data_IF_851027511553
#
_entry.id   IF_851027511553
#
_cell.length_a   1.000
_cell.length_b   1.000
_cell.length_c   1.000
_cell.angle_alpha   90.00
_cell.angle_beta   90.00
_cell.angle_gamma   90.00
#
_symmetry.space_group_name_H-M   'P 1'
#
loop_
_entity.id
_entity.type
_entity.pdbx_description
1 polymer ?
#
# COMPACT_ATOMS: atom_id res chain seq x y z
N UNK A 1 36.53 9.66 10.51
CA UNK A 1 34.96 9.13 10.71
C UNK A 1 34.68 9.79 9.30
N UNK A 2 33.11 8.97 8.99
CA UNK A 2 32.46 9.47 7.94
C UNK A 2 31.72 10.63 8.92
N UNK A 3 31.63 11.86 8.23
CA UNK A 3 31.17 12.75 9.02
C UNK A 3 29.10 13.36 8.99
N UNK A 4 28.67 12.86 10.00
CA UNK A 4 27.08 12.79 10.12
C UNK A 4 26.15 13.60 9.12
N UNK A 5 25.34 12.78 8.59
CA UNK A 5 24.53 13.20 7.43
C UNK A 5 23.32 14.00 8.06
N UNK A 6 22.75 14.63 7.11
CA UNK A 6 21.38 15.45 7.27
C UNK A 6 20.63 14.72 7.11
N UNK A 7 19.15 14.94 7.60
CA UNK A 7 17.99 14.37 7.02
C UNK A 7 16.82 15.65 7.10
N UNK A 8 16.34 15.54 6.11
CA UNK A 8 15.14 16.69 5.62
C UNK A 8 13.81 15.92 5.73
N UNK A 9 12.66 16.71 6.01
CA UNK A 9 11.19 16.29 5.22
C UNK A 9 10.85 17.19 3.97
N UNK A 10 10.65 15.59 2.86
CA UNK A 10 10.00 16.40 1.46
C UNK A 10 8.58 16.92 1.75
N UNK A 11 8.28 17.88 0.61
CA UNK A 11 7.17 18.26 0.68
C UNK A 11 6.02 17.27 1.09
N UNK A 12 5.97 16.35 1.00
CA UNK A 12 5.02 15.27 1.47
C UNK A 12 5.04 14.77 2.87
N UNK A 13 6.18 15.42 3.81
CA UNK A 13 6.19 15.00 4.61
C UNK A 13 7.13 13.99 5.11
N UNK A 14 7.87 13.23 4.25
CA UNK A 14 8.46 12.01 4.26
C UNK A 14 10.11 12.48 4.36
N UNK A 15 10.57 11.78 5.60
CA UNK A 15 12.03 12.21 5.95
C UNK A 15 12.64 11.13 4.86
N UNK A 16 13.95 12.05 4.47
CA UNK A 16 14.94 11.94 3.41
C UNK A 16 16.17 11.75 3.67
N UNK A 17 16.91 11.13 3.62
CA UNK A 17 18.93 10.88 4.14
C UNK A 17 18.74 9.59 4.43
N UNK A 18 20.21 9.03 4.91
CA UNK A 18 21.12 10.27 5.51
C UNK A 18 21.77 11.52 4.33
N UNK A 19 22.41 12.24 4.08
CA UNK A 19 22.33 13.38 2.90
C UNK A 19 23.77 14.30 3.38
N UNK A 20 24.44 14.07 2.55
CA UNK A 20 25.39 15.32 2.56
C UNK A 20 25.34 16.95 2.31
N UNK A 21 25.89 18.12 2.83
CA UNK A 21 25.56 19.55 2.45
C UNK A 21 26.07 19.48 1.02
N UNK A 22 26.18 18.65 0.33
CA UNK A 22 26.13 18.99 -1.75
C UNK A 22 24.67 18.61 -2.29
N UNK A 23 24.74 17.42 -1.39
CA UNK A 23 23.18 16.99 -2.06
C UNK A 23 21.84 17.60 -1.46
N UNK A 24 22.17 18.83 -0.34
CA UNK A 24 21.46 19.60 0.12
C UNK A 24 21.61 20.45 -0.70
N UNK A 25 22.33 21.78 -0.89
CA UNK A 25 22.65 21.80 -2.21
C UNK A 25 21.73 21.55 -3.92
N UNK A 26 21.98 20.72 -3.76
CA UNK A 26 21.18 20.42 -5.10
C UNK A 26 19.61 20.47 -4.73
N UNK A 27 19.16 19.85 -3.96
CA UNK A 27 17.72 19.62 -3.44
C UNK A 27 17.39 20.93 -2.95
N UNK A 28 18.16 22.02 -3.12
CA UNK A 28 17.55 23.60 -3.00
C UNK A 28 17.73 23.59 -3.98
N UNK A 29 18.51 23.82 -5.23
CA UNK A 29 18.51 24.58 -6.41
C UNK A 29 17.64 23.57 -7.55
N UNK A 30 17.28 22.76 -7.32
CA UNK A 30 16.29 22.06 -7.55
C UNK A 30 14.95 22.41 -7.07
N UNK A 31 14.73 23.24 -5.85
CA UNK A 31 13.55 23.56 -5.11
C UNK A 31 12.61 23.03 -4.80
N UNK A 32 13.13 21.55 -4.28
CA UNK A 32 13.00 20.28 -3.54
C UNK A 32 12.54 20.89 -1.68
N UNK A 33 13.43 21.48 -1.81
CA UNK A 33 13.53 22.06 -0.32
C UNK A 33 13.60 23.38 -0.29
N UNK A 34 13.82 24.16 0.76
CA UNK A 34 13.45 25.87 1.23
C UNK A 34 13.72 26.03 2.19
N UNK A 35 13.96 27.28 2.65
CA UNK A 35 14.03 27.51 4.03
C UNK A 35 13.20 27.15 4.80
N UNK A 36 12.08 27.12 5.00
CA UNK A 36 10.46 26.63 5.81
C UNK A 36 10.97 25.08 5.87
N UNK A 37 11.67 24.01 4.96
CA UNK A 37 12.08 22.99 5.05
C UNK A 37 12.96 22.25 6.36
N UNK A 38 11.86 21.70 7.48
CA UNK A 38 12.52 20.48 8.41
C UNK A 38 13.88 20.17 7.77
N UNK A 39 14.67 20.28 8.94
CA UNK A 39 16.27 19.51 8.94
C UNK A 39 16.58 18.73 9.91
N UNK A 40 16.87 18.08 10.16
CA UNK A 40 17.52 17.39 11.24
C UNK A 40 19.15 16.99 10.94
N UNK A 41 20.30 16.47 11.76
CA UNK A 41 21.37 16.34 11.91
C UNK A 41 21.70 16.05 12.86
N UNK A 42 22.65 15.04 13.09
CA UNK A 42 23.38 14.09 14.22
C UNK A 42 23.29 14.85 15.83
N UNK A 43 23.68 16.08 15.33
CA UNK A 43 23.57 16.60 16.75
C UNK A 43 22.45 17.76 17.44
N UNK A 44 21.11 17.34 16.84
CA UNK A 44 20.12 17.93 16.80
C UNK A 44 19.04 16.73 17.51
N UNK A 45 18.39 17.70 18.50
CA UNK A 45 17.51 17.09 19.32
C UNK A 45 16.25 16.74 18.78
N UNK A 46 15.97 18.28 18.09
CA UNK A 46 14.43 18.24 17.12
C UNK A 46 14.75 18.38 15.49
N UNK A 47 13.65 17.95 15.05
CA UNK A 47 13.30 18.34 13.57
C UNK A 47 13.23 20.32 13.67
N UNK A 48 14.17 20.79 12.77
CA UNK A 48 13.98 22.35 13.28
C UNK A 48 14.24 23.19 11.71
N UNK A 49 13.08 23.94 10.74
CA UNK A 49 13.60 24.26 9.95
C UNK A 49 14.50 25.29 9.56
N UNK A 50 15.34 25.16 8.01
CA UNK A 50 16.97 25.03 7.71
C UNK A 50 16.91 26.72 8.11
N UNK A 51 16.34 27.74 8.02
CA UNK A 51 16.17 28.74 8.33
C UNK A 51 16.82 29.02 10.21
N UNK A 52 15.86 28.66 10.83
CA UNK A 52 15.92 28.69 12.28
C UNK A 52 17.48 27.50 12.57
N UNK A 53 18.46 27.09 11.97
CA UNK A 53 19.36 25.85 11.89
C UNK A 53 20.14 26.85 11.86
N UNK A 54 21.49 27.51 13.02
CA UNK A 54 22.72 28.27 12.80
C UNK A 54 23.39 28.27 11.81
N UNK A 55 23.22 29.46 10.95
CA UNK A 55 24.09 29.37 9.45
C UNK A 55 24.02 27.76 8.12
N UNK A 56 22.87 27.65 8.74
CA UNK A 56 22.71 25.95 7.31
C UNK A 56 22.12 26.55 6.37
N UNK A 57 21.25 27.56 5.87
CA UNK A 57 20.37 28.56 5.52
C UNK A 57 21.81 28.91 4.38
N UNK A 58 22.31 29.56 5.13
CA UNK A 58 23.87 30.57 4.09
C UNK A 58 25.08 28.96 3.93
N UNK A 59 25.08 28.14 3.78
CA UNK A 59 25.83 26.36 3.97
C UNK A 59 25.47 26.42 2.20
N UNK A 60 23.49 26.22 2.90
CA UNK A 60 22.59 25.36 1.24
C UNK A 60 23.05 26.12 0.71
N UNK A 61 22.64 27.47 0.53
CA UNK A 61 21.70 28.51 -0.47
C UNK A 61 23.37 29.62 -0.63
N UNK A 62 23.88 29.37 -1.06
CA UNK A 62 25.56 29.82 -1.64
C UNK A 62 24.96 30.45 -3.06
N UNK A 63 25.71 31.78 -3.02
CA UNK A 63 25.44 32.44 -4.58
C UNK A 63 25.03 31.95 -5.55
N UNK A 64 26.02 31.12 -5.89
CA UNK A 64 25.74 30.06 -7.02
C UNK A 64 24.49 29.41 -7.14
N UNK A 65 24.22 28.24 -6.23
CA UNK A 65 22.81 27.48 -6.01
C UNK A 65 21.57 28.43 -5.81
N UNK A 66 21.80 29.74 -5.65
CA UNK A 66 20.73 30.94 -5.64
C UNK A 66 20.45 31.06 -7.08
N UNK A 67 21.74 31.49 -8.05
CA UNK A 67 21.54 31.97 -9.53
C UNK A 67 20.67 30.56 -10.33
N UNK A 68 21.25 29.44 -9.90
CA UNK A 68 21.26 27.99 -10.26
C UNK A 68 19.38 27.71 -10.15
N UNK A 69 18.85 28.22 -8.80
CA UNK A 69 17.11 28.08 -8.59
C UNK A 69 16.36 29.55 -8.93
N UNK A 70 17.47 30.49 -9.18
CA UNK A 70 16.16 31.63 -9.93
C UNK A 70 16.54 31.47 -11.78
N UNK A 71 17.41 30.57 -12.27
CA UNK A 71 17.71 30.52 -13.55
C UNK A 71 16.54 29.06 -13.56
N UNK A 72 16.23 28.37 -13.11
CA UNK A 72 15.91 26.95 -13.08
C UNK A 72 13.94 27.90 -13.12
N UNK A 73 14.09 28.34 -12.01
CA UNK A 73 12.27 28.54 -11.97
C UNK A 73 12.02 29.99 -13.16
N UNK A 74 12.79 31.03 -13.43
CA UNK A 74 12.83 31.18 -14.85
C UNK A 74 11.64 30.75 -15.78
N UNK A 75 13.48 29.70 -15.70
CA UNK A 75 12.86 28.40 -17.42
C UNK A 75 11.32 28.10 -17.41
N UNK A 76 10.98 27.64 -15.66
CA UNK A 76 9.74 26.89 -15.53
C UNK A 76 8.53 28.15 -15.72
N UNK A 77 8.91 29.24 -14.96
CA UNK A 77 7.94 30.19 -15.42
C UNK A 77 7.42 30.33 -16.85
N UNK A 78 8.97 30.42 -17.81
CA UNK A 78 8.60 30.96 -19.11
C UNK A 78 7.87 29.68 -19.97
N UNK A 79 7.91 28.41 -19.53
CA UNK A 79 7.58 27.30 -20.03
C UNK A 79 6.01 27.54 -19.74
N UNK A 80 5.62 27.86 -18.38
CA UNK A 80 4.53 27.90 -18.01
C UNK A 80 3.33 29.00 -18.74
N UNK A 81 4.12 29.81 -19.37
CA UNK A 81 3.53 31.55 -19.52
C UNK A 81 3.34 32.62 -18.47
N UNK A 82 3.81 32.22 -17.15
CA UNK A 82 3.82 32.75 -15.97
C UNK A 82 4.72 34.11 -16.13
N UNK A 83 4.19 35.24 -15.44
CA UNK A 83 5.35 36.39 -15.31
C UNK A 83 6.59 36.68 -14.54
N UNK A 84 7.52 36.24 -15.02
CA UNK A 84 8.92 36.48 -13.78
C UNK A 84 8.64 36.87 -12.30
N UNK A 85 7.99 37.85 -12.47
CA UNK A 85 7.76 38.74 -11.19
C UNK A 85 6.63 38.03 -10.33
N UNK A 86 6.12 36.50 -10.65
CA UNK A 86 4.54 36.50 -10.23
C UNK A 86 5.08 34.94 -9.19
N UNK A 87 5.35 35.56 -7.66
CA UNK A 87 5.98 34.63 -7.31
C UNK A 87 5.42 32.58 -7.47
N UNK A 88 5.98 32.15 -6.96
CA UNK A 88 5.96 30.38 -7.20
C UNK A 88 4.93 30.54 -6.00
N UNK A 89 3.86 29.21 -6.48
CA UNK A 89 2.92 28.78 -5.61
C UNK A 89 3.30 28.37 -4.41
N UNK A 90 2.78 28.83 -2.64
CA UNK A 90 3.23 28.48 -1.72
C UNK A 90 4.48 29.84 -1.25
N UNK A 91 4.50 30.50 -2.21
CA UNK A 91 6.04 31.56 -1.88
C UNK A 91 5.39 33.17 -1.78
N UNK A 92 4.26 32.85 -1.96
CA UNK A 92 3.16 34.46 -2.07
C UNK A 92 3.31 35.23 -0.50
N UNK A 93 3.80 36.15 -0.34
CA UNK A 93 3.78 36.93 0.69
C UNK A 93 2.26 37.40 0.76
N UNK A 94 1.76 36.58 1.95
CA UNK A 94 0.28 36.76 2.35
C UNK A 94 -0.11 36.94 3.58
N UNK A 95 -1.33 38.26 3.22
CA UNK A 95 -1.76 38.95 4.49
C UNK A 95 -2.55 37.94 5.42
N UNK A 96 -2.32 38.43 6.87
CA UNK A 96 -3.10 37.62 7.92
C UNK A 96 -4.17 37.07 7.44
N UNK A 97 -5.02 38.46 7.05
CA UNK A 97 -6.83 38.21 6.38
C UNK A 97 -6.54 36.84 5.46
N UNK A 98 -5.90 36.81 4.76
CA UNK A 98 -5.52 35.95 3.72
C UNK A 98 -5.65 34.67 3.82
N UNK A 99 -5.03 34.43 4.88
CA UNK A 99 -4.32 33.20 5.53
C UNK A 99 -5.35 32.57 6.46
N UNK A 100 -6.25 33.79 7.10
CA UNK A 100 -7.63 33.09 7.51
C UNK A 100 -8.54 32.68 7.17
N UNK A 101 -8.44 33.60 5.60
CA UNK A 101 -9.77 33.04 4.80
C UNK A 101 -9.50 32.00 4.24
N UNK A 102 -8.20 31.54 3.81
CA UNK A 102 -7.84 30.57 2.97
C UNK A 102 -7.87 29.35 4.00
N UNK A 103 -7.47 29.54 5.01
CA UNK A 103 -7.56 28.47 6.40
C UNK A 103 -9.43 28.08 6.46
N UNK A 104 -9.75 29.32 6.42
CA UNK A 104 -11.91 29.40 6.49
C UNK A 104 -12.24 28.46 5.37
N UNK A 105 -11.97 28.54 4.28
CA UNK A 105 -11.89 27.90 3.12
C UNK A 105 -11.63 26.71 2.82
N UNK A 106 -10.55 26.65 3.31
CA UNK A 106 -10.10 24.92 3.24
C UNK A 106 -10.78 24.46 4.06
N UNK A 107 -11.30 24.52 5.53
CA UNK A 107 -12.13 23.95 6.60
C UNK A 107 -13.71 23.64 6.00
N UNK A 108 -13.99 24.53 5.23
CA UNK A 108 -15.16 24.77 4.65
C UNK A 108 -15.36 23.61 3.62
N UNK A 109 -14.45 23.79 2.74
CA UNK A 109 -13.97 22.40 1.51
C UNK A 109 -13.97 20.93 2.24
N UNK A 110 -13.38 20.83 3.45
CA UNK A 110 -12.98 19.67 3.93
C UNK A 110 -14.58 19.02 4.60
N UNK A 111 -15.25 20.08 5.58
CA UNK A 111 -16.41 19.81 6.23
C UNK A 111 -17.63 19.71 4.92
N UNK A 112 -17.87 20.49 3.57
CA UNK A 112 -18.53 19.80 2.71
C UNK A 112 -18.50 18.70 2.54
N UNK A 113 -16.73 17.92 2.14
CA UNK A 113 -16.44 16.74 1.68
C UNK A 113 -17.13 15.73 2.94
N UNK A 114 -16.83 16.05 3.85
CA UNK A 114 -17.01 15.29 5.24
C UNK A 114 -18.96 14.91 5.11
N UNK A 115 -19.28 16.23 5.49
CA UNK A 115 -20.83 16.48 4.61
C UNK A 115 -21.52 15.57 3.46
N UNK A 116 -20.82 15.75 2.46
CA UNK A 116 -20.85 14.73 1.31
C UNK A 116 -20.76 12.76 1.39
N UNK A 117 -19.93 12.60 2.57
CA UNK A 117 -19.56 11.15 2.87
C UNK A 117 -20.15 10.84 4.31
N UNK A 118 -20.90 11.24 4.87
CA UNK A 118 -21.73 10.86 6.15
C UNK A 118 -20.86 11.17 7.10
N UNK A 119 -20.12 12.47 6.74
CA UNK A 119 -18.88 12.66 8.19
C UNK A 119 -18.00 11.85 7.57
N UNK A 120 -17.75 10.69 7.34
CA UNK A 120 -16.60 10.04 6.56
C UNK A 120 -15.77 10.21 5.67
N UNK A 121 -14.40 11.26 5.87
CA UNK A 121 -13.33 11.06 4.48
C UNK A 121 -13.25 10.16 3.53
N UNK A 122 -13.47 10.55 2.40
CA UNK A 122 -13.16 9.86 1.81
C UNK A 122 -12.15 8.26 1.42
N UNK A 123 -11.58 8.82 1.57
CA UNK A 123 -9.86 8.19 2.53
C UNK A 123 -10.57 6.70 3.35
N UNK A 124 -10.53 7.37 4.19
CA UNK A 124 -10.32 6.60 5.42
C UNK A 124 -11.86 4.88 5.35
N UNK A 125 -12.63 4.91 4.55
CA UNK A 125 -13.46 3.72 4.03
C UNK A 125 -12.57 3.16 3.30
N UNK A 126 -11.49 3.57 2.78
CA UNK A 126 -10.41 2.44 1.72
C UNK A 126 -9.73 1.74 2.74
N UNK A 127 -10.13 0.07 2.63
CA UNK A 127 -9.38 -0.66 3.53
C UNK A 127 -7.39 -0.32 3.33
N UNK A 128 -7.11 0.26 2.45
CA UNK A 128 -6.01 -0.02 1.82
C UNK A 128 -5.22 1.50 3.03
N UNK A 129 -6.07 2.28 3.11
CA UNK A 129 -5.78 3.78 4.06
C UNK A 129 -5.67 2.95 5.88
N UNK A 130 -6.29 2.20 6.23
CA UNK A 130 -6.40 2.13 7.66
C UNK A 130 -5.29 0.46 7.20
N UNK A 131 -4.71 -0.31 6.53
CA UNK A 131 -3.93 -0.83 6.50
C UNK A 131 -2.66 0.49 6.31
N UNK A 132 -2.79 1.44 5.43
CA UNK A 132 -1.54 2.25 5.54
C UNK A 132 -1.32 3.19 6.86
N UNK A 133 -1.97 3.24 7.47
CA UNK A 133 -2.10 3.43 9.05
C UNK A 133 -1.11 2.85 9.86
N UNK A 134 -2.00 1.43 9.91
CA UNK A 134 -1.15 0.29 10.76
C UNK A 134 0.40 -0.03 10.04
N UNK A 135 0.24 -0.25 9.12
CA UNK A 135 1.98 -1.12 8.50
C UNK A 135 2.68 0.89 8.25
N UNK A 136 2.59 1.64 8.72
CA UNK A 136 3.18 2.68 9.02
C UNK A 136 4.30 1.88 9.96
N UNK A 137 4.29 0.58 10.77
CA UNK A 137 5.01 0.18 11.59
C UNK A 137 6.32 -0.46 10.55
N UNK A 138 7.26 -0.95 11.36
CA UNK A 138 8.78 -0.82 10.96
C UNK A 138 9.24 -1.81 10.05
N UNK A 139 8.61 -2.47 9.26
CA UNK A 139 9.34 -3.69 7.87
C UNK A 139 8.46 -3.43 6.70
N UNK A 140 9.10 -2.91 5.87
CA UNK A 140 8.99 -3.29 4.27
C UNK A 140 9.45 -4.52 3.77
N UNK A 141 8.73 -5.74 3.59
CA UNK A 141 9.21 -6.80 3.10
C UNK A 141 8.06 -7.58 2.69
N UNK A 142 8.41 -7.85 1.57
CA UNK A 142 7.48 -9.01 0.44
C UNK A 142 5.86 -8.69 0.21
N UNK A 143 5.11 -8.12 0.87
CA UNK A 143 4.12 -7.90 -0.12
C UNK A 143 3.53 -6.79 -1.48
N UNK A 144 4.86 -6.14 -1.52
CA UNK A 144 4.58 -5.64 -2.87
C UNK A 144 5.11 -6.38 -4.09
N UNK A 145 5.39 -7.92 -3.94
CA UNK A 145 5.48 -8.48 -5.37
C UNK A 145 4.31 -9.15 -6.08
N UNK A 146 2.67 -8.52 -5.13
CA UNK A 146 1.67 -9.10 -5.94
C UNK A 146 0.52 -7.93 -6.16
N UNK A 147 0.64 -6.89 -5.96
CA UNK A 147 -0.71 -6.23 -5.97
C UNK A 147 -0.30 -5.21 -7.93
N UNK A 148 -1.00 -5.79 -8.72
CA UNK A 148 -1.23 -5.05 -9.67
C UNK A 148 -2.28 -4.17 -9.76
N UNK A 149 -1.55 -2.71 -9.38
CA UNK A 149 -2.29 -1.64 -9.32
C UNK A 149 -3.21 -1.26 -10.49
N UNK A 150 -4.77 -1.11 -9.71
CA UNK A 150 -6.09 -0.87 -11.24
C UNK A 150 -5.79 -0.09 -11.93
N UNK A 151 -5.39 1.81 -11.62
CA UNK A 151 -5.55 2.79 -11.99
C UNK A 151 -4.92 3.30 -13.39
N UNK A 152 -5.05 2.31 -14.41
CA UNK A 152 -4.45 2.80 -15.77
C UNK A 152 -5.26 2.46 -17.04
N UNK A 153 -6.27 2.58 -16.87
CA UNK A 153 -7.55 2.09 -17.79
C UNK A 153 -7.99 3.50 -18.81
N UNK A 154 -7.88 4.69 -18.60
CA UNK A 154 -7.50 5.84 -19.37
C UNK A 154 -6.56 5.91 -19.65
N UNK A 155 -6.35 6.44 -21.39
CA UNK A 155 -4.64 6.43 -21.75
C UNK A 155 -4.26 8.45 -21.34
N UNK A 156 -3.37 8.52 -21.12
CA UNK A 156 -2.79 9.74 -20.66
C UNK A 156 -3.67 10.63 -21.92
N UNK A 157 -3.60 10.71 -22.81
CA UNK A 157 -4.11 11.46 -23.94
C UNK A 157 -5.62 11.73 -23.76
N UNK A 158 -6.21 10.62 -23.13
CA UNK A 158 -7.76 10.91 -23.10
C UNK A 158 -8.09 11.32 -22.06
N UNK A 159 -7.62 11.53 -20.79
CA UNK A 159 -6.97 12.43 -19.64
C UNK A 159 -6.90 13.99 -20.38
N UNK A 160 -6.03 14.57 -21.48
CA UNK A 160 -5.31 15.19 -21.25
C UNK A 160 -7.10 16.22 -22.30
N UNK A 161 -7.50 15.40 -23.13
CA UNK A 161 -8.75 15.80 -24.01
C UNK A 161 -10.13 16.26 -23.21
N UNK A 162 -10.16 15.02 -21.66
CA UNK A 162 -11.06 15.62 -20.89
C UNK A 162 -11.05 16.85 -20.10
N UNK A 163 -9.66 17.17 -19.24
CA UNK A 163 -8.99 18.39 -18.98
C UNK A 163 -9.32 19.42 -19.93
N UNK A 164 -9.42 18.93 -21.52
CA UNK A 164 -9.38 20.38 -22.02
C UNK A 164 -11.18 20.55 -22.44
N UNK A 165 -12.24 19.66 -22.21
CA UNK A 165 -13.17 20.03 -22.66
C UNK A 165 -14.04 20.21 -21.34
N UNK A 166 -13.56 20.16 -19.77
CA UNK A 166 -13.83 20.38 -18.59
C UNK A 166 -12.95 21.17 -18.08
N UNK A 167 -12.86 22.55 -18.17
CA UNK A 167 -11.33 23.10 -17.32
C UNK A 167 -11.92 22.94 -15.72
N UNK A 168 -10.75 22.86 -15.21
CA UNK A 168 -10.86 22.19 -13.55
C UNK A 168 -10.96 21.06 -13.58
N UNK A 169 -10.37 20.05 -14.26
CA UNK A 169 -10.95 18.63 -13.85
C UNK A 169 -9.82 17.82 -13.39
N UNK A 170 -10.12 17.33 -11.83
CA UNK A 170 -8.63 17.59 -11.38
C UNK A 170 -8.31 16.02 -11.23
N UNK A 171 -7.18 15.22 -11.28
CA UNK A 171 -6.39 13.99 -12.14
C UNK A 171 -7.73 12.54 -11.30
N UNK A 172 -7.94 12.79 -10.02
CA UNK A 172 -8.63 12.18 -9.31
C UNK A 172 -9.82 12.16 -9.48
N UNK A 173 -10.79 13.38 -9.97
CA UNK A 173 -11.73 13.41 -10.26
C UNK A 173 -12.48 12.55 -11.44
N UNK A 174 -11.08 12.57 -12.67
CA UNK A 174 -11.68 10.97 -13.70
C UNK A 174 -11.49 9.74 -13.50
N UNK A 175 -11.08 9.75 -11.75
CA UNK A 175 -10.89 8.17 -10.68
C UNK A 175 -12.46 8.20 -10.48
N UNK A 176 -13.75 9.10 -10.36
CA UNK A 176 -14.61 9.04 -9.96
C UNK A 176 -15.52 8.63 -11.19
N UNK A 177 -15.58 9.35 -12.39
CA UNK A 177 -15.59 8.82 -13.68
C UNK A 177 -15.45 7.69 -14.08
N UNK A 178 -14.59 6.83 -13.41
CA UNK A 178 -14.20 5.88 -13.86
C UNK A 178 -14.81 4.88 -12.76
N UNK A 179 -14.86 4.85 -11.90
CA UNK A 179 -16.37 4.25 -10.74
C UNK A 179 -17.73 4.99 -11.36
N UNK A 180 -18.33 5.21 -11.70
CA UNK A 180 -19.26 5.85 -11.82
C UNK A 180 -19.48 5.13 -13.56
N UNK A 181 -18.34 5.00 -14.63
CA UNK A 181 -18.71 4.29 -15.53
C UNK A 181 -18.89 2.34 -15.29
N UNK A 182 -18.69 2.19 -14.35
CA UNK A 182 -18.94 0.68 -13.96
C UNK A 182 -19.50 0.47 -12.77
N UNK A 183 -19.90 1.47 -12.43
CA UNK A 183 -21.22 1.73 -11.78
C UNK A 183 -22.58 1.18 -12.93
N UNK A 184 -22.22 2.34 -13.79
CA UNK A 184 -23.40 1.92 -15.14
C UNK A 184 -23.48 0.51 -15.71
N UNK A 185 -21.91 0.35 -16.28
CA UNK A 185 -21.38 -0.72 -17.35
C UNK A 185 -21.83 -2.15 -16.54
N UNK A 186 -21.04 -2.58 -15.40
CA UNK A 186 -21.49 -3.46 -14.15
C UNK A 186 -22.33 -3.27 -12.87
N UNK A 187 -23.62 -2.40 -12.72
CA UNK A 187 -23.99 -2.43 -11.91
C UNK A 187 -24.01 -2.43 -10.70
N UNK A 188 -22.37 -2.03 -10.31
CA UNK A 188 -21.50 -1.55 -9.19
C UNK A 188 -21.38 -3.46 -8.56
N UNK A 189 -21.85 -4.09 -9.19
CA UNK A 189 -21.35 -5.77 -8.66
C UNK A 189 -20.45 -6.61 -10.22
N UNK A 190 -19.05 -6.14 -9.56
CA UNK A 190 -17.90 -6.46 -10.63
C UNK A 190 -17.85 -8.13 -10.64
N UNK A 191 -18.50 -8.68 -11.60
CA UNK A 191 -18.12 -10.51 -11.54
C UNK A 191 -17.15 -10.88 -11.79
N UNK A 192 -16.14 -11.00 -11.00
CA UNK A 192 -15.12 -11.53 -10.94
C UNK A 192 -15.64 -13.04 -9.82
N UNK A 193 -14.95 -14.42 -10.61
CA UNK A 193 -15.26 -15.37 -9.36
C UNK A 193 -13.98 -15.04 -8.74
N UNK A 194 -14.33 -15.55 -7.04
CA UNK A 194 -12.81 -15.17 -6.45
C UNK A 194 -11.97 -15.99 -6.36
N UNK A 195 -10.83 -15.66 -6.48
CA UNK A 195 -9.38 -16.49 -6.51
C UNK A 195 -9.80 -17.39 -5.82
N UNK A 196 -9.16 -18.32 -7.03
CA UNK A 196 -9.76 -20.04 -6.21
C UNK A 196 -10.61 -20.55 -6.69
N UNK A 197 -11.42 -20.27 -7.29
CA UNK A 197 -12.52 -20.84 -8.21
C UNK A 197 -11.93 -21.54 -9.12
N UNK A 198 -11.59 -22.91 -9.38
CA UNK A 198 -10.96 -23.44 -10.34
C UNK A 198 -11.23 -23.31 -11.74
N UNK A 199 -11.90 -22.21 -12.15
CA UNK A 199 -12.22 -22.16 -13.09
C UNK A 199 -11.24 -21.47 -14.62
N UNK A 200 -10.11 -20.99 -13.63
CA UNK A 200 -8.98 -20.23 -14.91
C UNK A 200 -7.98 -21.07 -14.53
N UNK A 201 -8.14 -22.17 -13.82
CA UNK A 201 -6.74 -23.20 -13.93
C UNK A 201 -6.73 -24.05 -15.53
N UNK A 202 -5.56 -24.55 -16.26
CA UNK A 202 -5.24 -25.60 -17.26
C UNK A 202 -6.71 -26.18 -16.98
N UNK A 203 -7.17 -26.61 -18.12
CA UNK A 203 -8.57 -27.48 -17.92
C UNK A 203 -8.08 -29.23 -17.97
N UNK A 204 -6.88 -29.16 -17.85
CA UNK A 204 -6.33 -30.91 -17.23
C UNK A 204 -6.35 -30.94 -15.68
N UNK A 205 -6.21 -29.68 -14.81
CA UNK A 205 -6.62 -30.12 -13.37
C UNK A 205 -7.60 -30.39 -13.59
N UNK A 206 -9.01 -30.50 -14.29
CA UNK A 206 -10.04 -31.43 -14.11
C UNK A 206 -10.26 -33.12 -14.26
N UNK A 207 -9.67 -32.96 -15.29
CA UNK A 207 -9.19 -34.49 -15.36
C UNK A 207 -8.18 -35.16 -14.44
N UNK A 208 -7.38 -34.26 -14.09
CA UNK A 208 -6.16 -34.66 -12.74
C UNK A 208 -6.52 -35.46 -11.54
N UNK A 209 -7.84 -34.47 -11.43
CA UNK A 209 -8.49 -34.76 -10.43
C UNK A 209 -9.58 -36.08 -10.33
N UNK A 210 -10.11 -35.90 -11.11
CA UNK A 210 -11.44 -37.42 -11.47
C UNK A 210 -10.35 -38.42 -11.56
N UNK A 211 -9.43 -38.32 -12.35
CA UNK A 211 -8.26 -39.66 -12.47
C UNK A 211 -7.65 -39.70 -11.12
N UNK A 212 -7.30 -39.19 -10.23
CA UNK A 212 -6.85 -39.38 -8.61
C UNK A 212 -7.93 -39.38 -7.68
N UNK A 213 -9.33 -39.23 -7.87
CA UNK A 213 -10.40 -39.71 -7.22
C UNK A 213 -10.36 -41.40 -7.54
N UNK A 214 -10.45 -41.37 -8.84
CA UNK A 214 -10.51 -43.19 -9.32
C UNK A 214 -9.41 -44.14 -8.31
N UNK A 215 -8.16 -43.27 -8.67
CA UNK A 215 -7.26 -44.27 -8.24
C UNK A 215 -7.20 -44.39 -6.44
N UNK A 216 -8.04 -43.34 -6.04
CA UNK A 216 -8.08 -43.38 -4.52
C UNK A 216 -9.23 -44.29 -4.27
N UNK A 217 -10.51 -44.44 -4.81
CA UNK A 217 -11.48 -45.11 -4.81
C UNK A 217 -10.93 -47.00 -5.18
N UNK A 218 -10.27 -46.94 -6.54
CA UNK A 218 -9.52 -48.52 -5.71
C UNK A 218 -8.93 -48.95 -5.04
N UNK A 219 -8.04 -47.93 -4.99
CA UNK A 219 -6.86 -48.29 -3.55
C UNK A 219 -7.77 -48.81 -2.05
N UNK A 220 -8.65 -47.93 -2.15
CA UNK A 220 -9.63 -47.80 -0.76
C UNK A 220 -10.25 -49.91 -1.00
N UNK A 221 -11.18 -49.86 -2.24
CA UNK A 221 -11.42 -51.22 -2.47
C UNK A 221 -10.79 -52.03 -2.10
N UNK A 222 -9.72 -52.07 -3.40
CA UNK A 222 -8.51 -53.05 -2.94
C UNK A 222 -7.69 -53.30 -1.55
N UNK A 223 -7.35 -51.88 -0.68
CA UNK A 223 -7.46 -52.12 0.62
C UNK A 223 -8.39 -53.09 1.72
N UNK A 224 -9.55 -53.07 1.19
CA UNK A 224 -10.53 -53.15 1.80
C UNK A 224 -11.06 -54.78 1.64
N UNK A 225 -10.74 -54.95 0.42
CA UNK A 225 -11.03 -56.90 -0.35
C UNK A 225 -9.41 -57.35 0.39
N UNK A 226 -8.06 -56.88 0.64
CA UNK A 226 -7.04 -57.36 1.40
C UNK A 226 -7.30 -57.56 2.56
N UNK A 227 -7.80 -56.62 2.87
CA UNK A 227 -8.45 -56.62 4.66
C UNK A 227 -9.17 -57.79 5.07
N UNK A 228 -10.32 -57.77 4.57
CA UNK A 228 -10.69 -59.04 4.63
C UNK A 228 -10.53 -60.31 4.12
N UNK A 229 -9.72 -60.54 3.29
CA UNK A 229 -8.76 -62.06 3.13
C UNK A 229 -7.89 -62.08 4.21
N UNK A 230 -7.29 -61.16 4.60
CA UNK A 230 -5.95 -60.93 6.08
C UNK A 230 -7.23 -61.72 7.21
N UNK A 231 -8.04 -61.22 7.29
CA UNK A 231 -9.03 -61.60 8.41
C UNK A 231 -9.60 -62.87 8.71
N UNK A 232 -9.94 -63.35 7.24
CA UNK A 232 -10.04 -64.75 6.89
C UNK A 232 -9.31 -65.72 7.06
N UNK A 233 -7.93 -65.83 6.71
CA UNK A 233 -6.86 -66.34 6.98
C UNK A 233 -5.75 -66.73 7.70
N UNK A 234 -5.60 -65.04 8.56
CA UNK A 234 -4.52 -64.85 9.84
C UNK A 234 -5.71 -65.54 11.17
N UNK A 235 -5.33 -66.06 12.19
CA UNK A 235 -6.11 -65.92 13.37
C UNK A 235 -5.97 -64.82 13.90
N UNK A 236 -6.58 -64.58 14.60
CA UNK A 236 -6.25 -62.90 15.82
C UNK A 236 -5.60 -62.27 14.95
N UNK A 237 -5.89 -62.06 13.54
CA UNK A 237 -5.37 -60.54 12.65
C UNK A 237 -6.06 -59.39 13.27
N UNK A 238 -7.79 -59.50 13.68
CA UNK A 238 -8.39 -58.81 14.20
C UNK A 238 -8.07 -57.81 15.00
N UNK A 239 -7.08 -58.58 16.27
CA UNK A 239 -7.11 -57.98 17.95
C UNK A 239 -5.58 -56.88 17.27
N UNK A 240 -4.49 -57.59 16.24
CA UNK A 240 -3.49 -57.25 15.76
C UNK A 240 -3.94 -55.33 15.26
N UNK A 241 -4.85 -55.73 14.18
CA UNK A 241 -5.55 -54.57 13.74
C UNK A 241 -5.70 -53.31 14.54
N UNK A 242 -6.95 -53.65 15.47
CA UNK A 242 -7.38 -53.03 16.69
C UNK A 242 -5.99 -52.23 17.70
N UNK A 243 -5.37 -52.91 17.79
CA UNK A 243 -4.20 -52.35 18.30
C UNK A 243 -3.63 -51.12 17.64
N UNK A 244 -3.23 -51.59 16.17
CA UNK A 244 -2.68 -50.68 15.33
C UNK A 244 -3.95 -49.41 14.84
N UNK A 245 -4.88 -49.16 15.21
CA UNK A 245 -5.81 -48.40 15.03
C UNK A 245 -5.70 -47.83 16.29
N UNK A 246 -6.11 -48.32 17.35
CA UNK A 246 -5.32 -47.32 18.79
C UNK A 246 -4.41 -46.70 18.84
N UNK A 247 -3.32 -47.34 18.18
CA UNK A 247 -1.48 -46.37 18.63
C UNK A 247 -1.90 -45.15 17.24
N UNK A 248 -2.74 -45.57 15.89
CA UNK A 248 -2.75 -44.91 14.84
C UNK A 248 -3.66 -43.25 15.69
N UNK A 249 -4.75 -43.44 16.45
CA UNK A 249 -5.31 -42.73 16.61
C UNK A 249 -4.93 -41.98 17.82
N UNK A 250 -4.19 -42.42 18.54
CA UNK A 250 -3.61 -41.59 19.39
C UNK A 250 -1.93 -40.83 19.05
N UNK A 251 -1.79 -41.35 17.90
CA UNK A 251 -0.89 -40.44 17.16
C UNK A 251 -1.71 -39.44 16.48
N UNK A 252 -2.78 -39.38 16.00
CA UNK A 252 -3.57 -38.56 15.21
C UNK A 252 -3.65 -37.38 16.25
N UNK A 253 -4.12 -37.43 17.48
CA UNK A 253 -4.49 -36.73 18.45
C UNK A 253 -3.39 -36.22 18.85
N UNK A 254 -2.29 -36.73 19.16
CA UNK A 254 -1.03 -35.86 19.22
C UNK A 254 -0.43 -34.91 18.43
N UNK A 255 -0.76 -35.38 16.65
CA UNK A 255 -0.45 -34.24 16.01
C UNK A 255 -1.40 -33.18 16.09
N UNK A 256 -2.72 -33.42 16.58
CA UNK A 256 -3.69 -32.30 16.45
C UNK A 256 -3.41 -31.67 17.84
N UNK A 257 -3.17 -31.74 18.91
CA UNK A 257 -2.68 -31.13 19.82
C UNK A 257 -1.58 -30.38 19.55
N UNK A 258 -0.56 -31.06 19.24
CA UNK A 258 0.92 -30.08 18.35
C UNK A 258 0.39 -28.81 17.06
N UNK A 259 -0.43 -29.06 16.20
CA UNK A 259 -1.19 -28.36 15.45
C UNK A 259 -1.81 -27.38 16.15
N UNK A 260 -2.44 -27.54 17.43
CA UNK A 260 -3.42 -26.54 18.12
C UNK A 260 -2.27 -25.73 19.15
N UNK A 261 -1.47 -26.75 19.77
CA UNK A 261 -0.23 -25.64 20.19
C UNK A 261 0.48 -24.79 19.29
N UNK A 262 0.49 -25.05 17.95
CA UNK A 262 1.61 -24.27 17.17
C UNK A 262 0.85 -23.53 16.78
N UNK A 263 -0.84 -23.42 16.50
CA UNK A 263 -1.06 -22.29 16.15
C UNK A 263 -1.86 -21.25 17.51
N UNK A 264 -1.50 -21.54 19.02
CA UNK A 264 -2.09 -20.71 19.65
C UNK A 264 -0.25 -20.00 20.12
N UNK A 265 0.68 -20.84 19.83
CA UNK A 265 2.36 -20.16 19.80
C UNK A 265 2.42 -19.19 18.46
N UNK A 266 1.57 -19.34 17.29
CA UNK A 266 1.79 -18.30 16.20
C UNK A 266 0.82 -17.06 16.41
N UNK A 267 -0.29 -17.42 17.66
CA UNK A 267 -0.73 -15.54 18.04
C UNK A 267 -1.45 -15.65 16.91
N UNK A 268 -2.43 -16.30 16.34
CA UNK A 268 -3.30 -16.50 15.96
C UNK A 268 -4.64 -15.92 16.43
N UNK A 269 -4.51 -14.40 16.97
CA UNK A 269 -5.56 -13.79 17.92
C UNK A 269 -6.82 -13.23 16.15
N UNK A 270 -7.60 -14.31 16.35
CA UNK A 270 -9.03 -14.32 15.34
C UNK A 270 -9.94 -15.26 15.01
N UNK A 271 -10.56 -15.14 16.19
CA UNK A 271 -11.90 -15.79 16.58
C UNK A 271 -12.92 -15.28 15.29
N UNK A 272 -12.88 -16.51 14.43
CA UNK A 272 -13.69 -16.58 12.98
C UNK A 272 -15.04 -17.03 14.20
N UNK A 273 -16.12 -16.20 13.82
CA UNK A 273 -17.32 -16.26 14.36
C UNK A 273 -18.32 -17.59 13.85
N UNK A 274 -18.37 -18.12 15.02
CA UNK A 274 -19.08 -19.55 14.44
C UNK A 274 -20.98 -18.66 14.64
N UNK A 275 -21.42 -19.13 13.94
CA UNK A 275 -22.78 -18.82 13.02
C UNK A 275 -23.78 -17.73 13.87
#
# INVERSE_FOLDING_TARGET
MKSGGFYYKDRLGRTRGPCELITLKTAWGAGIIDKDTFIWGEDMDEWAPIHMVYGMERAIATWEVRLGAAATALLHKLQKGIPPWVPLKGHEKKTYKQLQQEAIGSKRRDLAVLRANDGIWPGARIPSHALFLWASGSELTTTLQSDHMPNKFIPKDLRLKLAKIIPELRPWEVLSVEQAMNQITYGGEWYREPLGSYTTGPPYIWEMNEDNLEKYEDHVELGGAVYEELEKTIPGFSKIMEKVEAEAEAKFARLEERKEKLRRIKGLGGTANDP
#
